data_IF_065139657677
#
_entry.id   IF_065139657677
#
_cell.length_a   1.000
_cell.length_b   1.000
_cell.length_c   1.000
_cell.angle_alpha   90.00
_cell.angle_beta   90.00
_cell.angle_gamma   90.00
#
_symmetry.space_group_name_H-M   'P 1'
#
loop_
_entity.id
_entity.type
_entity.pdbx_description
1 polymer ?
#
# COMPACT_ATOMS: atom_id res chain seq x y z
N UNK A 1 29.73 -9.24 -5.67
CA UNK A 1 28.27 -9.08 -4.84
C UNK A 1 27.48 -8.31 -5.18
N UNK A 2 27.80 -7.27 -5.48
CA UNK A 2 26.55 -6.68 -5.51
C UNK A 2 25.43 -6.68 -6.51
N UNK A 3 25.97 -7.20 -8.10
CA UNK A 3 25.04 -7.82 -8.36
C UNK A 3 24.37 -8.92 -8.83
N UNK A 4 24.80 -9.84 -8.09
CA UNK A 4 24.26 -11.30 -7.36
C UNK A 4 22.70 -11.28 -6.68
N UNK A 5 22.44 -10.07 -6.10
CA UNK A 5 21.99 -10.11 -5.61
C UNK A 5 20.71 -9.43 -6.01
N UNK A 6 20.77 -8.36 -6.78
CA UNK A 6 19.60 -7.97 -8.10
C UNK A 6 19.59 -8.96 -8.92
N UNK A 7 20.30 -9.79 -9.13
CA UNK A 7 19.96 -10.95 -10.65
C UNK A 7 19.20 -12.21 -9.45
N UNK A 8 19.28 -12.43 -8.34
CA UNK A 8 18.19 -13.52 -7.70
C UNK A 8 16.69 -12.44 -7.36
N UNK A 9 16.50 -11.10 -6.84
CA UNK A 9 15.45 -10.59 -6.66
C UNK A 9 15.07 -10.97 -8.76
N UNK A 10 15.85 -10.42 -9.04
CA UNK A 10 15.07 -10.29 -10.92
C UNK A 10 14.63 -11.57 -11.02
N UNK A 11 15.18 -13.04 -10.69
CA UNK A 11 14.45 -14.09 -11.02
C UNK A 11 13.55 -14.68 -10.19
N UNK A 12 13.46 -13.96 -8.69
CA UNK A 12 12.06 -14.41 -8.09
C UNK A 12 10.92 -13.52 -8.72
N UNK A 13 11.25 -12.39 -8.97
CA UNK A 13 10.30 -11.50 -9.67
C UNK A 13 10.00 -12.20 -10.90
N UNK A 14 10.53 -12.36 -11.89
CA UNK A 14 10.22 -13.15 -13.02
C UNK A 14 9.44 -14.43 -12.86
N UNK A 15 9.67 -15.22 -11.53
CA UNK A 15 9.37 -17.05 -11.59
C UNK A 15 7.38 -16.65 -11.31
N UNK A 16 8.01 -15.12 -10.35
CA UNK A 16 6.72 -15.03 -9.71
C UNK A 16 5.38 -14.48 -11.21
N UNK A 17 5.68 -13.27 -11.62
CA UNK A 17 5.30 -13.34 -13.43
C UNK A 17 4.85 -14.53 -14.40
N UNK A 18 5.82 -15.66 -14.53
CA UNK A 18 5.42 -16.74 -14.74
C UNK A 18 4.67 -17.64 -14.38
N UNK A 19 4.59 -17.70 -12.46
CA UNK A 19 3.14 -18.48 -11.83
C UNK A 19 2.09 -18.00 -12.04
N UNK A 20 2.20 -16.29 -12.01
CA UNK A 20 1.00 -15.96 -12.25
C UNK A 20 0.06 -15.98 -13.59
N UNK A 21 1.11 -15.67 -15.04
CA UNK A 21 0.75 -16.30 -16.04
C UNK A 21 0.16 -17.72 -15.86
N UNK A 22 0.41 -19.19 -15.52
CA UNK A 22 0.43 -20.12 -15.59
C UNK A 22 -0.84 -20.54 -14.29
N UNK A 23 -1.00 -20.00 -13.41
CA UNK A 23 -1.98 -20.13 -12.87
C UNK A 23 -3.51 -19.16 -12.84
N UNK A 24 -3.23 -17.75 -13.35
CA UNK A 24 -3.89 -17.26 -13.76
C UNK A 24 -4.90 -16.46 -12.56
N UNK A 25 -3.89 -16.32 -11.60
CA UNK A 25 -4.39 -16.03 -9.82
C UNK A 25 -5.29 -15.09 -9.74
N UNK A 26 -5.01 -13.78 -10.70
CA UNK A 26 -5.75 -12.55 -10.75
C UNK A 26 -7.19 -13.06 -11.32
N UNK A 27 -7.55 -14.21 -11.90
CA UNK A 27 -8.91 -14.29 -12.58
C UNK A 27 -9.40 -14.46 -11.18
N UNK A 28 -8.97 -15.82 -10.33
CA UNK A 28 -9.55 -16.37 -9.02
C UNK A 28 -10.12 -15.53 -8.04
N UNK A 29 -9.84 -14.19 -8.25
CA UNK A 29 -10.25 -13.79 -7.14
C UNK A 29 -11.34 -12.42 -7.83
N UNK A 30 -11.63 -12.47 -8.67
CA UNK A 30 -12.43 -11.81 -9.33
C UNK A 30 -13.63 -12.43 -9.60
N UNK A 31 -14.07 -13.67 -9.71
CA UNK A 31 -14.87 -14.64 -9.97
C UNK A 31 -16.24 -14.41 -8.66
N UNK A 32 -17.21 -14.37 -9.04
CA UNK A 32 -18.60 -13.96 -7.89
C UNK A 32 -18.43 -15.37 -7.56
N UNK A 33 -18.30 -16.33 -8.19
CA UNK A 33 -18.32 -17.61 -7.16
C UNK A 33 -17.21 -17.76 -6.17
N UNK A 34 -16.15 -17.32 -6.58
CA UNK A 34 -14.84 -17.26 -5.37
C UNK A 34 -15.50 -16.19 -3.95
N UNK A 35 -16.67 -15.12 -4.42
CA UNK A 35 -16.67 -14.43 -3.09
C UNK A 35 -17.56 -15.16 -2.14
N UNK A 36 -18.64 -15.91 -2.99
CA UNK A 36 -19.74 -16.70 -1.83
C UNK A 36 -18.96 -17.56 -1.53
N UNK A 37 -18.12 -18.44 -2.19
CA UNK A 37 -17.13 -19.24 -1.63
C UNK A 37 -16.42 -18.64 0.39
N UNK A 38 -15.78 -17.42 -0.46
CA UNK A 38 -15.28 -16.81 0.98
C UNK A 38 -16.28 -16.11 2.13
N UNK A 39 -17.08 -15.36 1.77
CA UNK A 39 -18.58 -15.33 2.48
C UNK A 39 -19.31 -16.86 3.57
N UNK A 40 -18.75 -17.70 2.99
CA UNK A 40 -18.82 -19.25 3.53
C UNK A 40 -18.12 -19.09 4.77
N UNK A 41 -17.34 -19.32 4.41
CA UNK A 41 -16.18 -19.19 5.40
C UNK A 41 -15.79 -18.28 6.56
N UNK A 42 -16.08 -16.98 6.28
CA UNK A 42 -16.44 -15.80 7.07
C UNK A 42 -17.46 -16.35 8.06
N UNK A 43 -18.66 -16.64 7.40
CA UNK A 43 -19.52 -17.21 7.89
C UNK A 43 -19.55 -18.69 9.31
N UNK A 44 -18.50 -19.33 8.65
CA UNK A 44 -18.47 -20.91 9.27
C UNK A 44 -17.35 -20.48 9.89
N UNK A 45 -16.01 -19.69 10.16
CA UNK A 45 -14.65 -19.38 10.68
C UNK A 45 -14.52 -18.18 10.62
N UNK A 46 -14.69 -16.65 11.11
CA UNK A 46 -14.67 -15.71 11.32
C UNK A 46 -13.09 -16.12 11.23
N UNK A 47 -12.55 -16.12 12.08
CA UNK A 47 -11.21 -16.60 12.40
C UNK A 47 -10.35 -16.57 11.38
N UNK A 48 -10.90 -17.82 10.76
CA UNK A 48 -9.85 -18.56 10.09
C UNK A 48 -9.93 -17.63 8.71
N UNK A 49 -11.06 -17.40 8.09
CA UNK A 49 -11.64 -16.23 7.70
C UNK A 49 -10.44 -15.02 7.68
N UNK A 50 -10.40 -14.65 8.73
CA UNK A 50 -9.37 -13.32 8.79
C UNK A 50 -7.34 -13.54 8.48
N UNK A 51 -7.58 -14.44 8.99
CA UNK A 51 -6.16 -15.54 8.68
C UNK A 51 -5.85 -15.86 7.11
N UNK A 52 -6.41 -16.41 6.75
CA UNK A 52 -6.31 -16.67 5.23
C UNK A 52 -6.03 -14.77 4.64
N UNK A 53 -7.30 -14.28 4.55
CA UNK A 53 -7.25 -12.53 3.87
C UNK A 53 -5.98 -12.33 4.20
N UNK A 54 -5.62 -12.41 5.27
CA UNK A 54 -4.53 -11.60 6.17
C UNK A 54 -2.87 -12.05 5.56
N UNK A 55 -2.98 -13.58 5.28
CA UNK A 55 -1.71 -14.11 4.49
C UNK A 55 -1.84 -13.49 2.86
N UNK A 56 -2.95 -13.62 2.45
CA UNK A 56 -2.71 -13.72 0.55
C UNK A 56 -2.93 -12.09 0.40
N UNK A 57 -2.98 -10.94 1.57
CA UNK A 57 -2.77 -9.73 1.28
C UNK A 57 -1.59 -9.45 1.52
N UNK A 58 -0.78 -9.96 2.57
CA UNK A 58 0.33 -9.90 2.32
C UNK A 58 1.12 -10.43 1.49
N UNK A 59 1.11 -11.85 0.95
CA UNK A 59 1.39 -12.76 -0.43
C UNK A 59 0.89 -11.02 -1.58
N UNK A 60 -0.20 -11.09 -1.51
CA UNK A 60 -0.36 -9.95 -3.00
C UNK A 60 0.53 -8.84 -3.03
N UNK A 61 0.56 -7.90 -2.15
CA UNK A 61 1.41 -6.44 -1.67
C UNK A 61 3.03 -7.08 -1.68
N UNK A 62 3.26 -8.13 -2.03
CA UNK A 62 4.93 -8.22 -2.03
C UNK A 62 5.05 -8.87 -3.28
N UNK A 63 4.80 -9.90 -3.61
CA UNK A 63 4.26 -10.56 -5.25
C UNK A 63 3.82 -10.54 -5.93
N UNK A 64 2.44 -10.04 -5.77
CA UNK A 64 1.71 -9.75 -7.35
C UNK A 64 1.01 -8.45 -7.41
N UNK A 65 2.48 -7.61 -6.79
CA UNK A 65 2.06 -6.43 -6.90
C UNK A 65 0.65 -5.95 -7.40
N UNK A 66 -0.23 -6.23 -6.56
CA UNK A 66 -1.63 -5.91 -6.96
C UNK A 66 -1.86 -4.63 -6.07
N UNK A 67 -3.02 -3.82 -6.71
CA UNK A 67 -3.60 -2.73 -6.15
C UNK A 67 -4.19 -2.83 -4.42
N UNK A 68 -3.17 -1.84 -3.55
CA UNK A 68 -3.86 -2.17 -2.53
C UNK A 68 -5.37 -1.68 -2.58
N UNK A 69 -5.83 -1.41 -3.07
CA UNK A 69 -7.39 -1.16 -2.79
C UNK A 69 -8.24 -2.31 -3.27
N UNK A 70 -7.69 -3.24 -4.55
CA UNK A 70 -8.06 -4.08 -4.24
C UNK A 70 -8.60 -5.02 -2.85
N UNK A 71 -7.78 -5.32 -1.81
CA UNK A 71 -7.62 -5.99 -0.78
C UNK A 71 -8.67 -5.00 0.00
N UNK A 72 -8.63 -3.71 0.02
CA UNK A 72 -9.54 -2.84 0.81
C UNK A 72 -11.56 -3.22 0.54
N UNK A 73 -11.13 -3.36 -0.78
CA UNK A 73 -12.39 -3.80 -1.40
C UNK A 73 -13.20 -4.95 -0.44
N UNK A 74 -11.89 -5.60 -0.93
CA UNK A 74 -12.49 -7.17 -0.56
C UNK A 74 -12.74 -7.31 1.26
N UNK A 75 -11.73 -6.48 1.51
CA UNK A 75 -12.10 -6.42 2.89
C UNK A 75 -13.61 -6.25 3.80
N UNK A 76 -14.20 -5.17 3.20
CA UNK A 76 -14.97 -4.41 3.04
C UNK A 76 -16.33 -5.44 2.92
N UNK A 77 -16.32 -5.89 2.11
CA UNK A 77 -17.25 -7.16 1.33
C UNK A 77 -17.40 -8.12 1.97
N UNK A 78 -16.25 -8.96 2.71
CA UNK A 78 -16.25 -9.69 3.54
C UNK A 78 -16.68 -9.98 5.05
N UNK A 79 -16.27 -8.39 5.72
CA UNK A 79 -15.77 -8.39 7.03
C UNK A 79 -16.55 -7.17 7.86
N UNK A 80 -17.39 -6.47 6.70
CA UNK A 80 -17.49 -5.00 6.93
C UNK A 80 -16.81 -3.90 7.14
N UNK A 81 -16.91 -2.66 7.49
CA UNK A 81 -16.42 -1.75 7.95
C UNK A 81 -15.51 -1.97 8.98
N UNK A 82 -15.43 -2.41 10.23
CA UNK A 82 -14.54 -1.92 11.59
C UNK A 82 -13.38 -3.29 11.15
N UNK A 83 -13.90 -4.38 10.95
CA UNK A 83 -13.12 -5.46 10.70
C UNK A 83 -12.28 -5.75 9.58
N UNK A 84 -13.39 -5.10 8.73
CA UNK A 84 -12.45 -4.99 7.02
C UNK A 84 -11.39 -4.03 7.41
N UNK A 85 -11.62 -2.76 8.34
CA UNK A 85 -10.55 -1.84 8.05
C UNK A 85 -9.53 -2.29 9.09
N UNK A 86 -9.26 -2.72 9.73
CA UNK A 86 -8.73 -3.31 10.76
C UNK A 86 -7.49 -4.52 10.00
N UNK A 87 -8.29 -5.54 9.82
CA UNK A 87 -7.70 -6.02 9.14
C UNK A 87 -6.79 -5.90 7.50
N UNK A 88 -7.35 -5.30 6.72
CA UNK A 88 -6.86 -5.01 5.79
C UNK A 88 -5.44 -3.47 6.26
N UNK A 89 -5.94 -2.92 7.49
CA UNK A 89 -4.70 -1.84 7.24
C UNK A 89 -3.61 -2.34 7.93
N UNK A 90 -3.47 -3.75 8.82
CA UNK A 90 -2.92 -4.42 9.37
C UNK A 90 -1.94 -5.53 8.32
N UNK A 91 -2.87 -5.94 7.44
CA UNK A 91 -2.04 -7.00 6.25
C UNK A 91 -0.98 -6.10 5.79
N UNK A 92 -1.99 -4.98 5.04
CA UNK A 92 -1.27 -4.11 3.63
C UNK A 92 -0.20 -3.32 4.54
N UNK A 93 -0.13 -2.70 5.21
CA UNK A 93 0.97 -2.29 6.39
C UNK A 93 2.07 -3.51 6.56
N UNK A 94 1.77 -5.01 7.05
CA UNK A 94 2.69 -5.75 6.91
C UNK A 94 3.14 -5.93 5.60
N UNK A 95 2.87 -6.18 4.74
CA UNK A 95 2.91 -5.91 3.32
C UNK A 95 4.09 -5.22 2.66
N UNK A 96 3.87 -3.58 3.08
CA UNK A 96 4.71 -2.98 3.08
C UNK A 96 6.27 -3.52 3.62
N UNK A 97 5.83 -3.57 4.68
CA UNK A 97 7.13 -3.63 5.58
C UNK A 97 8.08 -4.50 5.04
N UNK A 98 7.54 -5.68 4.57
CA UNK A 98 8.01 -6.85 3.68
C UNK A 98 8.48 -6.75 2.57
N UNK A 99 7.95 -5.86 2.06
CA UNK A 99 8.70 -5.21 0.71
C UNK A 99 9.63 -4.20 0.47
N UNK A 100 9.63 -3.19 1.56
CA UNK A 100 10.32 -2.18 1.91
C UNK A 100 11.63 -3.24 2.46
N UNK A 101 11.94 -4.38 3.42
CA UNK A 101 13.03 -4.90 3.81
C UNK A 101 13.63 -6.04 2.76
N UNK A 102 12.68 -6.05 1.70
CA UNK A 102 13.05 -6.76 0.46
C UNK A 102 14.03 -5.84 -0.47
N UNK A 103 13.39 -4.88 -0.14
CA UNK A 103 14.06 -3.16 -0.95
C UNK A 103 15.31 -3.18 -0.36
N UNK A 104 15.17 -2.78 0.86
CA UNK A 104 16.50 -2.88 1.78
C UNK A 104 17.16 -3.99 1.39
N UNK A 105 17.41 -5.10 1.61
CA UNK A 105 18.32 -5.96 1.17
C UNK A 105 18.71 -6.35 -0.18
N UNK A 106 18.08 -6.35 -1.14
CA UNK A 106 18.31 -7.19 -2.10
C UNK A 106 18.57 -5.40 -3.23
N UNK A 107 17.92 -4.56 -3.13
CA UNK A 107 17.65 -3.42 -4.40
C UNK A 107 18.87 -2.04 -3.81
N UNK A 108 18.90 -1.39 -2.19
CA UNK A 108 19.82 -0.31 -1.92
C UNK A 108 21.13 -0.49 -2.39
N UNK A 109 22.00 -1.76 -2.13
CA UNK A 109 23.51 -1.47 -2.24
C UNK A 109 23.75 -1.17 -4.18
N UNK A 110 22.55 -1.97 -4.51
CA UNK A 110 22.66 -1.92 -6.32
C UNK A 110 21.92 -0.41 -7.05
N UNK A 111 21.03 -0.43 -6.71
CA UNK A 111 20.03 0.59 -7.69
C UNK A 111 20.14 2.04 -6.89
N UNK A 112 20.13 2.04 -5.32
CA UNK A 112 20.34 2.99 -4.04
C UNK A 112 21.76 4.25 -5.08
N UNK A 113 23.07 3.71 -5.63
CA UNK A 113 24.12 4.39 -6.44
C UNK A 113 23.54 5.21 -7.66
N UNK A 114 22.23 4.56 -8.27
CA UNK A 114 22.22 4.98 -9.84
C UNK A 114 20.99 5.92 -9.39
N UNK A 115 20.05 5.71 -7.95
CA UNK A 115 19.05 6.73 -8.11
C UNK A 115 19.58 8.18 -7.33
N UNK A 116 20.42 8.20 -6.73
CA UNK A 116 21.25 9.13 -6.36
C UNK A 116 21.95 10.09 -7.36
N UNK A 117 22.40 9.19 -8.72
CA UNK A 117 22.62 10.26 -9.61
C UNK A 117 21.77 11.04 -10.17
N UNK A 118 20.58 10.55 -10.47
CA UNK A 118 19.37 11.33 -10.91
C UNK A 118 18.60 12.27 -9.64
N UNK A 119 19.15 13.42 -10.13
CA UNK A 119 18.38 14.66 -9.56
C UNK A 119 17.08 14.68 -8.83
N UNK A 120 16.37 14.28 -9.93
CA UNK A 120 14.54 14.22 -9.65
C UNK A 120 14.47 12.83 -8.39
N UNK A 121 14.91 11.69 -8.96
CA UNK A 121 14.73 10.76 -7.69
C UNK A 121 15.61 10.72 -6.28
N UNK A 122 16.85 11.53 -6.75
CA UNK A 122 17.61 11.80 -5.34
C UNK A 122 16.69 12.84 -4.42
N UNK A 123 16.04 14.17 -5.14
CA UNK A 123 15.19 14.97 -4.23
C UNK A 123 13.91 14.35 -3.78
N UNK A 124 13.08 12.97 -4.07
CA UNK A 124 12.49 12.81 -3.90
C UNK A 124 12.06 11.52 -2.58
N UNK A 125 13.49 10.62 -2.59
CA UNK A 125 13.92 9.77 -2.31
C UNK A 125 14.73 10.14 -1.04
N UNK A 126 15.96 10.87 -0.93
CA UNK A 126 17.03 10.75 -0.78
C UNK A 126 17.34 12.79 -0.30
N UNK A 127 16.01 13.63 0.25
CA UNK A 127 16.06 14.99 0.56
C UNK A 127 17.01 15.30 1.20
N UNK A 128 18.36 15.94 1.21
CA UNK A 128 18.88 16.51 1.98
C UNK A 128 18.34 17.58 2.64
N UNK A 129 16.98 18.09 2.18
CA UNK A 129 16.34 19.47 2.69
C UNK A 129 15.85 19.61 3.86
N UNK A 130 15.82 19.00 4.65
CA UNK A 130 15.88 18.66 6.00
C UNK A 130 14.27 18.53 6.06
N UNK A 131 13.41 18.12 5.43
CA UNK A 131 11.87 17.46 4.95
C UNK A 131 11.71 16.40 6.08
N UNK A 132 10.95 16.44 6.94
CA UNK A 132 11.12 15.35 8.01
C UNK A 132 10.47 13.98 7.02
N UNK A 133 11.17 12.96 7.30
CA UNK A 133 11.03 11.57 6.56
C UNK A 133 9.59 11.36 6.78
N UNK A 134 8.87 11.85 7.96
CA UNK A 134 7.72 11.45 8.00
C UNK A 134 6.89 12.02 7.15
N UNK A 135 6.98 13.34 7.04
CA UNK A 135 6.07 14.38 6.17
C UNK A 135 6.47 13.84 4.83
N UNK A 136 7.62 13.11 4.47
CA UNK A 136 7.31 12.68 2.98
C UNK A 136 6.91 11.47 2.57
N UNK A 137 6.92 10.93 3.59
CA UNK A 137 5.84 9.14 3.78
C UNK A 137 4.30 9.56 3.96
N UNK A 138 4.22 11.08 4.90
CA UNK A 138 3.06 11.16 4.83
C UNK A 138 1.93 11.76 3.56
N UNK A 139 2.96 12.38 2.98
CA UNK A 139 2.64 12.98 1.57
C UNK A 139 2.13 11.65 0.15
N UNK A 140 3.11 10.73 0.26
CA UNK A 140 3.33 9.70 -0.74
C UNK A 140 2.07 8.72 -0.49
N UNK A 141 1.82 8.70 0.77
CA UNK A 141 0.65 7.68 1.69
C UNK A 141 -0.46 8.18 1.42
N UNK A 142 -0.77 9.73 1.37
CA UNK A 142 -1.95 10.34 1.34
C UNK A 142 -2.37 10.64 -0.16
N UNK A 143 -1.52 10.89 -1.10
CA UNK A 143 -1.39 11.40 -2.47
C UNK A 143 -0.77 9.92 -3.25
N UNK A 144 -1.82 9.68 -3.80
CA UNK A 144 -1.56 8.06 -4.77
C UNK A 144 -0.39 8.44 -6.38
N UNK A 145 0.74 9.03 -6.05
CA UNK A 145 1.51 9.39 -7.08
C UNK A 145 2.04 8.33 -7.73
N UNK A 146 2.34 7.28 -6.72
CA UNK A 146 3.31 5.86 -7.49
C UNK A 146 2.18 5.05 -7.34
N UNK A 147 2.61 3.94 -7.93
CA UNK A 147 1.71 2.35 -7.49
C UNK A 147 2.59 1.82 -5.82
N UNK A 148 1.50 1.63 -5.34
CA UNK A 148 1.34 1.04 -3.73
C UNK A 148 2.74 0.02 -3.78
N UNK A 149 3.17 -0.90 -4.32
CA UNK A 149 4.11 -1.86 -4.27
C UNK A 149 5.44 -0.98 -4.96
N UNK A 150 5.59 -0.11 -5.45
CA UNK A 150 6.60 0.53 -6.26
C UNK A 150 7.26 1.37 -5.32
N UNK A 151 6.26 1.85 -4.56
CA UNK A 151 6.90 2.42 -3.35
C UNK A 151 7.42 2.11 -1.76
N UNK A 152 6.98 0.52 -1.75
CA UNK A 152 7.24 0.32 -0.87
C UNK A 152 9.01 -0.54 -0.86
N UNK A 153 9.05 -0.71 -2.04
CA UNK A 153 10.45 -1.14 -2.19
C UNK A 153 11.02 -0.01 -2.61
N UNK A 154 10.84 1.01 -3.10
CA UNK A 154 11.70 2.32 -2.75
C UNK A 154 12.12 2.88 -1.67
N UNK A 155 11.21 3.23 -1.00
CA UNK A 155 11.75 3.74 0.62
C UNK A 155 12.52 2.35 1.27
N UNK A 156 12.39 1.04 0.67
CA UNK A 156 13.33 0.53 1.35
C UNK A 156 15.22 0.69 0.94
N UNK A 157 15.02 1.53 -0.34
CA UNK A 157 16.36 1.82 -0.72
C UNK A 157 16.99 3.03 0.15
N UNK A 158 16.29 4.22 0.77
CA UNK A 158 16.26 5.27 1.10
C UNK A 158 16.74 4.89 2.49
N UNK A 159 17.38 6.57 3.47
CA UNK A 159 17.85 5.66 4.68
C UNK A 159 16.71 5.81 5.92
N UNK A 160 15.12 6.12 5.39
CA UNK A 160 14.49 6.06 6.36
C UNK A 160 14.85 5.03 7.42
N UNK A 161 13.94 5.48 8.61
CA UNK A 161 14.34 4.45 9.71
C UNK A 161 13.06 3.39 9.58
N UNK A 162 12.68 2.27 9.94
CA UNK A 162 12.02 0.77 9.98
C UNK A 162 11.22 1.59 10.62
N UNK A 163 11.43 1.87 12.33
CA UNK A 163 10.16 2.21 12.55
C UNK A 163 9.31 3.60 12.59
N UNK A 164 9.98 4.14 11.83
CA UNK A 164 9.06 5.49 11.11
C UNK A 164 8.62 4.92 9.82
N UNK A 165 9.10 4.13 9.17
CA UNK A 165 8.35 3.36 7.90
C UNK A 165 7.12 2.84 8.48
N UNK A 166 7.34 2.28 8.99
CA UNK A 166 6.61 0.69 9.69
C UNK A 166 5.16 1.52 10.23
N UNK A 167 5.32 2.68 11.36
CA UNK A 167 4.37 3.32 11.97
C UNK A 167 3.68 4.67 11.18
N UNK A 168 4.13 5.13 10.41
CA UNK A 168 4.26 5.93 9.66
C UNK A 168 2.96 5.08 8.35
N UNK A 169 3.34 4.48 8.08
CA UNK A 169 2.57 3.69 6.93
C UNK A 169 1.41 3.24 7.56
N UNK A 170 1.55 2.60 8.68
CA UNK A 170 0.33 2.03 9.50
C UNK A 170 -1.00 3.72 9.64
N UNK A 171 -0.42 4.78 10.14
CA UNK A 171 -1.34 5.95 10.15
C UNK A 171 -1.67 6.44 9.08
N UNK A 172 -1.07 6.54 7.73
CA UNK A 172 -1.02 7.51 7.39
C UNK A 172 -1.95 6.68 5.70
N UNK A 173 -1.73 4.89 6.09
CA UNK A 173 -2.76 4.34 5.04
C UNK A 173 -3.79 4.11 5.77
N UNK A 174 -4.17 4.15 6.41
CA UNK A 174 -5.78 4.05 7.21
C UNK A 174 -6.70 5.07 6.85
N UNK A 175 -6.41 6.48 7.33
CA UNK A 175 -7.82 6.69 6.14
C UNK A 175 -8.37 6.49 4.88
N UNK A 176 -7.40 5.78 4.14
CA UNK A 176 -7.48 5.34 2.56
C UNK A 176 -8.04 4.35 2.70
N UNK A 177 -7.28 3.44 3.17
CA UNK A 177 -8.11 2.71 3.60
C UNK A 177 -9.61 2.14 3.61
N UNK A 178 -9.37 2.58 5.36
CA UNK A 178 -11.00 3.02 5.45
C UNK A 178 -11.98 3.71 4.82
N UNK A 179 -11.65 4.61 3.77
CA UNK A 179 -12.51 4.83 2.66
C UNK A 179 -13.47 4.02 1.80
N UNK A 180 -12.23 3.40 1.56
CA UNK A 180 -12.80 2.17 0.76
C UNK A 180 -13.26 0.94 1.78
N UNK A 181 -12.92 -0.02 2.66
CA UNK A 181 -13.13 -0.79 3.48
C UNK A 181 -14.82 0.07 3.65
N UNK A 182 -15.30 0.86 4.17
CA UNK A 182 -16.72 1.46 4.71
C UNK A 182 -17.37 1.49 3.79
N UNK A 183 -16.39 2.44 2.55
CA UNK A 183 -17.44 2.55 1.18
C UNK A 183 -17.80 0.93 0.61
N UNK A 184 -17.30 0.21 0.49
CA UNK A 184 -17.25 -1.27 0.00
C UNK A 184 -18.19 -1.86 0.92
N UNK A 185 -18.26 -2.01 2.64
CA UNK A 185 -19.27 -2.22 3.64
C UNK A 185 -20.37 -1.82 2.95
N UNK A 186 -20.90 -0.77 2.17
CA UNK A 186 -22.18 0.14 2.01
C UNK A 186 -22.42 -0.84 1.14
N UNK A 187 -21.96 -1.44 0.32
CA UNK A 187 -22.46 -1.61 -0.88
C UNK A 187 -23.71 -2.95 -0.31
N UNK A 188 -22.43 -3.41 0.20
CA UNK A 188 -22.90 -5.03 1.38
C UNK A 188 -24.48 -4.94 1.89
N UNK A 189 -24.32 -3.86 2.53
CA UNK A 189 -25.51 -4.28 3.37
C UNK A 189 -26.35 -2.97 3.50
N UNK A 190 -27.19 -3.47 2.97
CA UNK A 190 -28.72 -3.07 2.52
C UNK A 190 -29.30 -1.72 3.40
N UNK A 191 -28.98 -1.95 4.94
CA UNK A 191 -29.76 -1.58 5.91
C UNK A 191 -28.81 -0.14 6.33
N UNK A 192 -27.91 -0.41 6.13
CA UNK A 192 -26.80 0.58 6.89
C UNK A 192 -25.97 1.74 5.15
N UNK A 193 -26.88 0.71 4.31
CA UNK A 193 -25.91 1.98 3.03
C UNK A 193 -25.25 3.30 2.99
N UNK A 194 -26.62 4.04 3.17
CA UNK A 194 -26.66 4.82 3.12
C UNK A 194 -25.40 5.80 4.11
N UNK A 195 -25.49 5.53 4.79
CA UNK A 195 -24.42 5.59 6.58
C UNK A 195 -22.79 5.30 6.08
N UNK A 196 -23.01 4.35 5.90
CA UNK A 196 -21.62 3.89 5.04
C UNK A 196 -21.41 4.67 3.95
N UNK A 197 -21.59 4.95 2.88
CA UNK A 197 -21.49 5.39 1.89
C UNK A 197 -21.42 6.91 2.37
N UNK A 198 -22.10 7.82 2.84
CA UNK A 198 -22.25 8.76 3.50
C UNK A 198 -20.83 9.06 4.25
N UNK A 199 -20.27 7.98 5.34
CA UNK A 199 -18.98 8.27 6.11
C UNK A 199 -18.00 8.25 4.82
N UNK A 200 -17.83 7.13 3.90
CA UNK A 200 -16.79 7.01 2.99
C UNK A 200 -16.38 7.95 1.92
N UNK A 201 -17.38 8.62 1.76
CA UNK A 201 -17.82 10.14 0.84
C UNK A 201 -17.35 11.41 2.00
N UNK A 202 -17.43 11.50 3.27
CA UNK A 202 -16.59 12.11 4.37
C UNK A 202 -15.14 11.83 4.07
N UNK A 203 -14.89 10.45 4.37
CA UNK A 203 -13.61 10.07 4.53
C UNK A 203 -12.61 10.88 3.22
N UNK A 204 -13.55 10.53 1.61
CA UNK A 204 -12.58 10.59 0.60
C UNK A 204 -12.43 12.53 0.68
N UNK A 205 -13.09 13.31 0.80
CA UNK A 205 -13.08 14.70 0.84
C UNK A 205 -11.93 14.94 2.17
N UNK A 206 -11.81 14.31 3.01
CA UNK A 206 -10.62 14.46 4.38
C UNK A 206 -9.58 14.71 3.87
N UNK A 207 -9.52 13.49 2.70
CA UNK A 207 -8.35 12.87 2.66
C UNK A 207 -7.74 13.30 1.44
N UNK A 208 -8.84 13.68 0.85
CA UNK A 208 -8.28 14.24 -0.42
C UNK A 208 -7.94 16.44 -0.23
N UNK A 209 -8.36 17.40 0.79
CA UNK A 209 -8.39 18.12 1.49
C UNK A 209 -7.05 18.14 1.73
N UNK A 210 -6.51 17.07 2.31
CA UNK A 210 -5.45 16.86 3.26
C UNK A 210 -4.44 16.51 2.06
N UNK A 211 -4.50 16.29 1.36
CA UNK A 211 -3.43 16.00 0.20
C UNK A 211 -2.79 17.07 -0.30
N UNK A 212 -4.23 18.19 -0.98
CA UNK A 212 -3.97 19.31 -1.56
C UNK A 212 -2.99 20.46 -0.84
N UNK A 213 -3.83 20.30 0.86
CA UNK A 213 -2.68 21.00 1.47
C UNK A 213 -1.42 20.55 1.43
N UNK A 214 -1.15 19.34 1.38
CA UNK A 214 0.52 18.95 1.60
C UNK A 214 1.17 19.33 0.64
N UNK A 215 0.27 19.12 -0.85
CA UNK A 215 0.75 19.51 -1.77
C UNK A 215 1.34 20.55 -2.17
N UNK A 216 0.49 21.74 -1.55
CA UNK A 216 0.90 22.90 -1.45
C UNK A 216 1.94 23.29 -0.52
N UNK A 217 1.86 22.57 0.53
CA UNK A 217 2.68 23.06 1.24
C UNK A 217 4.90 22.48 0.90
N UNK A 218 4.39 21.52 0.29
CA UNK A 218 5.75 20.53 -0.46
C UNK A 218 6.35 21.74 -1.62
N UNK A 219 5.26 22.23 -2.44
CA UNK A 219 5.75 23.26 -3.66
C UNK A 219 5.87 24.54 -3.21
N UNK A 220 5.69 24.77 -2.54
CA UNK A 220 5.86 26.50 -1.76
C UNK A 220 7.14 26.20 -1.50
N UNK A 221 7.79 25.20 -0.82
CA UNK A 221 9.12 24.83 0.08
C UNK A 221 10.12 24.72 -1.28
N UNK A 222 9.19 24.31 -2.34
CA UNK A 222 10.42 24.17 -3.32
C UNK A 222 10.61 25.48 -4.38
N UNK A 223 9.47 26.18 -4.26
CA UNK A 223 9.91 27.77 -4.97
C UNK A 223 10.40 28.88 -4.02
N UNK A 224 10.79 28.32 -2.81
CA UNK A 224 11.45 29.37 -1.67
C UNK A 224 13.42 29.01 -2.48
N UNK A 225 13.13 27.81 -2.13
CA UNK A 225 15.00 26.97 -2.47
C UNK A 225 15.08 27.47 -3.62
N UNK A 226 14.36 27.72 -4.59
CA UNK A 226 15.14 27.64 -6.30
C UNK A 226 15.25 29.73 -6.08
N UNK A 227 15.38 30.34 -5.11
CA UNK A 227 15.17 31.67 -5.21
C UNK A 227 16.64 32.04 -4.40
N UNK A 228 17.58 31.13 -4.00
CA UNK A 228 18.52 31.44 -3.54
C UNK A 228 19.27 30.46 -3.83
#
# INVERSE_FOLDING_TARGET
MKNKKLWIFGGIILLIVILNHIFDWSSYISTAENLEFMKRIVQNNLPLAILLYMVLTVVGCVVLALPGVTFAILAGLLFGPVIGTICCSLSTTIGAVLAFIAGRFFLKDSIGPVVAKNRILKKWLFDDTGCNELFVLMITRLVPVFPFNLQNFAYGITDIRFSTYAIGSLIFMLPGTAMYTVGTAGLADKENRLLYIGIAVVLAVVVTIIGIILKKCYLKDDLEENKE
#
